data_IF_331729731400
#
_entry.id   IF_331729731400
#
_cell.length_a   1.000
_cell.length_b   1.000
_cell.length_c   1.000
_cell.angle_alpha   90.00
_cell.angle_beta   90.00
_cell.angle_gamma   90.00
#
_symmetry.space_group_name_H-M   'P 1'
#
loop_
_entity.id
_entity.type
_entity.pdbx_description
1 polymer ?
#
# COMPACT_ATOMS: atom_id res chain seq x y z
N UNK A 1 -8.11 30.71 -0.32
CA UNK A 1 -7.85 28.96 0.03
C UNK A 1 -6.99 28.70 -1.03
N UNK A 2 -5.44 28.13 -0.48
CA UNK A 2 -5.28 27.57 -2.06
C UNK A 2 -5.85 26.33 -2.95
N UNK A 3 -4.89 26.44 -3.92
CA UNK A 3 -6.25 24.90 -4.51
C UNK A 3 -5.29 24.61 -5.24
N UNK A 4 -4.83 22.55 -5.57
CA UNK A 4 -4.36 21.81 -6.25
C UNK A 4 -4.86 20.90 -7.44
N UNK A 5 -4.78 21.24 -8.24
CA UNK A 5 -5.39 20.07 -9.14
C UNK A 5 -4.71 18.94 -9.81
N UNK A 6 -5.24 17.99 -9.79
CA UNK A 6 -4.48 16.20 -9.84
C UNK A 6 -5.57 15.91 -10.86
N UNK A 7 -5.37 14.78 -11.25
CA UNK A 7 -5.70 13.42 -11.51
C UNK A 7 -6.60 12.62 -11.02
N UNK A 8 -5.46 12.23 -9.56
CA UNK A 8 -5.42 11.42 -8.62
C UNK A 8 -5.50 11.81 -7.53
N UNK A 9 -5.97 11.45 -6.13
CA UNK A 9 -5.94 12.34 -4.71
C UNK A 9 -5.72 10.81 -4.11
N UNK A 10 -4.48 10.59 -3.45
CA UNK A 10 -4.57 9.45 -2.69
C UNK A 10 -3.83 10.07 -1.49
N UNK A 11 -4.96 9.59 -0.24
CA UNK A 11 -4.46 9.91 0.99
C UNK A 11 -4.66 8.76 2.28
N UNK A 12 -3.13 9.35 2.53
CA UNK A 12 -2.28 8.00 3.22
C UNK A 12 -1.18 7.21 2.76
N UNK A 13 -0.14 7.17 3.22
CA UNK A 13 1.30 6.85 2.77
C UNK A 13 1.78 5.65 3.44
N UNK A 14 0.78 4.58 3.45
CA UNK A 14 0.91 3.50 3.97
C UNK A 14 1.48 2.53 2.45
N UNK A 15 1.48 1.75 2.54
CA UNK A 15 1.77 0.53 1.51
C UNK A 15 1.34 0.72 0.06
N UNK A 16 -0.58 0.57 0.62
CA UNK A 16 -1.28 0.28 -0.57
C UNK A 16 -1.07 2.18 -1.02
N UNK A 17 -1.44 3.31 0.09
CA UNK A 17 -0.77 4.47 -1.20
C UNK A 17 -0.09 4.50 -2.07
N UNK A 18 1.22 4.10 -1.04
CA UNK A 18 2.66 4.35 -2.48
C UNK A 18 2.94 3.59 -3.77
N UNK A 19 2.21 2.52 -3.02
CA UNK A 19 1.70 1.38 -4.66
C UNK A 19 1.06 1.78 -5.51
N UNK A 20 -0.13 2.40 -4.86
CA UNK A 20 -1.12 2.91 -5.86
C UNK A 20 -0.94 3.87 -6.50
N UNK A 21 0.28 5.04 -5.93
CA UNK A 21 0.58 6.22 -6.57
C UNK A 21 1.63 5.93 -7.96
N UNK A 22 2.53 4.58 -7.57
CA UNK A 22 3.36 4.31 -8.75
C UNK A 22 2.58 3.35 -10.07
N UNK A 23 1.91 3.09 -9.43
CA UNK A 23 0.80 1.89 -10.56
C UNK A 23 0.05 3.26 -11.49
N UNK A 24 -0.06 4.48 -10.55
CA UNK A 24 -0.64 5.33 -11.78
C UNK A 24 0.15 6.53 -12.22
N UNK A 25 1.16 6.91 -11.92
CA UNK A 25 1.86 8.03 -12.16
C UNK A 25 2.53 7.85 -13.49
N UNK A 26 2.42 6.98 -14.02
CA UNK A 26 2.77 6.81 -16.03
C UNK A 26 1.79 7.74 -16.80
N UNK A 27 0.52 7.91 -15.83
CA UNK A 27 -0.48 7.97 -16.88
C UNK A 27 -1.55 9.26 -16.16
N UNK A 28 -1.02 9.55 -15.18
CA UNK A 28 -1.62 10.33 -14.16
C UNK A 28 -0.94 11.37 -13.56
N UNK A 29 -1.16 12.27 -13.22
CA UNK A 29 -1.14 13.16 -12.13
C UNK A 29 -1.44 12.73 -10.41
N UNK A 30 -0.42 12.59 -9.82
CA UNK A 30 -1.07 11.85 -8.59
C UNK A 30 -0.78 12.72 -7.44
N UNK A 31 -1.39 12.93 -7.00
CA UNK A 31 -1.27 13.87 -5.46
C UNK A 31 -1.08 12.91 -4.28
N UNK A 32 0.00 12.28 -3.09
CA UNK A 32 -0.24 11.50 -1.94
C UNK A 32 -0.31 12.72 -0.85
N UNK A 33 -1.59 12.89 -0.18
CA UNK A 33 -1.87 13.38 1.27
C UNK A 33 -1.50 12.42 2.48
N UNK A 34 -0.40 13.16 3.48
CA UNK A 34 -0.44 12.71 4.75
C UNK A 34 -0.55 13.26 5.66
N UNK A 35 -1.30 12.93 7.03
CA UNK A 35 -1.12 13.90 7.92
C UNK A 35 0.21 14.28 8.48
N UNK A 36 0.79 13.30 8.60
CA UNK A 36 2.64 13.44 9.19
C UNK A 36 3.49 13.12 8.46
N UNK A 37 4.88 12.32 8.26
CA UNK A 37 5.75 11.98 7.29
C UNK A 37 5.41 11.15 6.76
N UNK A 38 5.91 10.89 5.51
CA UNK A 38 5.62 9.62 4.72
C UNK A 38 6.03 8.22 6.01
N UNK A 39 6.96 8.00 6.62
CA UNK A 39 7.33 7.40 7.25
C UNK A 39 6.69 6.59 8.56
N UNK A 40 5.60 7.76 8.73
CA UNK A 40 4.97 7.35 10.14
C UNK A 40 3.20 6.46 9.92
N UNK A 41 3.12 5.67 9.06
CA UNK A 41 2.49 4.76 9.00
C UNK A 41 2.57 3.14 9.80
N UNK A 42 1.35 2.73 10.02
CA UNK A 42 1.33 1.58 10.74
C UNK A 42 2.52 0.45 10.27
N UNK A 43 2.96 0.37 8.61
CA UNK A 43 3.45 -0.62 7.76
C UNK A 43 4.82 -0.55 8.20
N UNK A 44 5.72 0.30 8.72
CA UNK A 44 6.92 0.86 9.44
C UNK A 44 7.14 0.21 10.46
N UNK A 45 5.76 -0.33 11.13
CA UNK A 45 6.08 -1.28 12.44
C UNK A 45 5.77 -2.32 12.13
N UNK A 46 5.37 -2.90 10.92
CA UNK A 46 4.93 -4.68 10.66
C UNK A 46 6.38 -5.44 10.93
N UNK A 47 6.52 -6.14 11.76
CA UNK A 47 7.98 -7.34 11.79
C UNK A 47 7.88 -7.96 11.07
N UNK A 48 6.75 -8.75 10.78
CA UNK A 48 6.55 -10.35 10.22
C UNK A 48 6.55 -10.33 8.85
N UNK A 49 6.73 -10.81 7.71
CA UNK A 49 7.24 -11.13 6.31
C UNK A 49 5.40 -11.04 5.57
N UNK A 50 5.92 -11.39 4.16
CA UNK A 50 4.41 -11.16 3.08
C UNK A 50 4.39 -12.73 2.60
N UNK A 51 3.44 -13.59 2.88
CA UNK A 51 2.95 -14.97 2.86
C UNK A 51 2.51 -14.44 1.24
N UNK A 52 3.54 -15.66 0.46
CA UNK A 52 2.82 -15.62 -0.99
C UNK A 52 3.34 -17.13 -1.18
N UNK A 53 3.12 -17.67 -2.39
CA UNK A 53 3.21 -19.14 -2.89
C UNK A 53 3.93 -18.97 -3.97
N UNK A 54 5.25 -19.57 -3.61
CA UNK A 54 6.58 -18.98 -3.93
C UNK A 54 7.77 -20.50 -3.98
N UNK A 55 7.25 -21.63 -3.64
CA UNK A 55 8.23 -22.73 -3.62
C UNK A 55 7.66 -23.34 -4.33
N UNK A 56 7.64 -24.71 -5.44
CA UNK A 56 7.04 -25.56 -5.80
C UNK A 56 6.61 -26.66 -5.02
N UNK A 57 7.10 -27.06 -3.57
CA UNK A 57 5.93 -27.98 -2.58
C UNK A 57 4.92 -27.25 -2.18
N UNK A 58 4.33 -26.14 -2.43
CA UNK A 58 3.37 -25.20 -1.58
C UNK A 58 2.18 -24.69 -2.93
N UNK A 59 0.81 -24.56 -2.74
CA UNK A 59 -0.16 -24.30 -3.30
C UNK A 59 -0.95 -23.14 -3.22
N UNK A 60 -1.74 -22.50 -3.63
CA UNK A 60 -2.74 -21.50 -3.86
C UNK A 60 -4.14 -22.60 -2.81
N UNK A 61 -4.57 -23.45 -3.13
CA UNK A 61 -5.17 -24.00 -2.64
C UNK A 61 -4.39 -24.49 -0.81
N UNK A 62 -3.80 -24.58 -0.26
CA UNK A 62 -2.80 -24.73 0.64
C UNK A 62 -3.02 -23.06 1.71
N UNK A 63 -2.80 -22.56 0.51
CA UNK A 63 -2.78 -21.02 1.41
C UNK A 63 -3.97 -20.21 1.35
N UNK A 64 -4.93 -20.22 0.65
CA UNK A 64 -6.43 -20.04 0.97
C UNK A 64 -6.58 -21.42 2.20
N UNK A 65 -6.88 -22.35 2.23
CA UNK A 65 -7.14 -22.99 3.53
C UNK A 65 -6.70 -22.72 4.86
N UNK A 66 -5.34 -22.54 4.78
CA UNK A 66 -4.46 -21.77 6.13
C UNK A 66 -5.09 -20.49 6.10
N UNK A 67 -5.28 -19.36 5.53
CA UNK A 67 -6.20 -18.34 5.65
C UNK A 67 -7.25 -18.70 6.17
N UNK A 68 -8.02 -19.47 5.78
CA UNK A 68 -9.80 -19.86 6.22
C UNK A 68 -9.77 -20.12 7.50
N UNK A 69 -9.04 -21.34 7.99
CA UNK A 69 -8.81 -21.75 9.48
C UNK A 69 -8.33 -20.32 10.20
N UNK A 70 -7.54 -19.78 9.79
CA UNK A 70 -7.04 -18.69 10.48
C UNK A 70 -8.20 -17.66 11.33
N UNK A 71 -8.30 -17.44 10.02
CA UNK A 71 -10.14 -15.86 10.23
C UNK A 71 -11.07 -16.40 10.63
N UNK A 72 -11.14 -17.95 11.18
CA UNK A 72 -12.30 -18.50 11.74
C UNK A 72 -13.88 -18.31 11.31
N UNK A 73 -13.91 -17.99 10.05
CA UNK A 73 -14.92 -17.73 9.38
C UNK A 73 -14.95 -16.04 9.20
N UNK A 74 -14.04 -15.10 9.28
CA UNK A 74 -14.22 -13.66 9.61
C UNK A 74 -13.53 -13.35 7.73
N UNK A 75 -13.10 -14.23 7.01
CA UNK A 75 -12.60 -14.26 5.89
C UNK A 75 -13.99 -14.05 4.88
N UNK A 76 -13.57 -13.45 3.90
CA UNK A 76 -14.62 -13.48 2.27
C UNK A 76 -13.32 -14.30 1.91
N UNK A 77 -14.01 -15.43 0.86
CA UNK A 77 -13.73 -16.26 -0.25
C UNK A 77 -12.88 -15.53 -0.97
N UNK A 78 -13.72 -15.17 -1.88
CA UNK A 78 -13.41 -14.41 -3.38
C UNK A 78 -12.13 -13.18 -3.10
N UNK A 79 -12.23 -12.31 -1.82
CA UNK A 79 -10.85 -11.41 -1.27
C UNK A 79 -9.68 -12.61 -1.16
N UNK A 80 -10.37 -13.79 0.04
CA UNK A 80 -8.81 -14.70 -0.07
C UNK A 80 -8.14 -14.72 -0.95
N UNK A 81 -9.33 -15.39 -1.83
CA UNK A 81 -8.25 -15.84 -3.21
C UNK A 81 -7.78 -15.01 -4.16
N UNK A 82 -8.58 -13.72 -4.37
CA UNK A 82 -7.98 -12.92 -4.96
C UNK A 82 -6.44 -12.59 -4.58
N UNK A 83 -6.22 -12.43 -3.30
CA UNK A 83 -5.00 -12.01 -2.57
C UNK A 83 -4.09 -12.87 -2.72
N UNK A 84 -4.29 -13.94 -2.36
CA UNK A 84 -3.04 -15.02 -2.53
C UNK A 84 -2.50 -15.84 -3.65
N UNK A 85 -3.72 -15.98 -4.88
CA UNK A 85 -3.24 -15.52 -6.10
C UNK A 85 -2.30 -14.87 -6.62
N UNK A 86 -2.78 -13.33 -6.15
CA UNK A 86 -1.69 -12.24 -7.03
C UNK A 86 -0.26 -12.25 -6.42
N UNK A 87 -0.15 -12.75 -5.08
CA UNK A 87 0.74 -12.49 -3.52
C UNK A 87 2.30 -13.05 -4.31
N UNK A 88 2.45 -13.40 -5.74
CA UNK A 88 3.69 -13.81 -5.98
C UNK A 88 4.14 -12.68 -7.30
N UNK A 89 3.29 -12.25 -7.69
CA UNK A 89 3.12 -10.92 -8.46
C UNK A 89 3.63 -9.74 -7.69
N UNK A 90 2.92 -9.80 -7.01
CA UNK A 90 3.28 -7.97 -5.79
C UNK A 90 4.68 -8.78 -5.37
N UNK A 91 5.01 -9.57 -4.87
CA UNK A 91 6.97 -9.70 -4.15
C UNK A 91 7.58 -9.46 -5.61
N UNK A 92 7.13 -9.87 -6.43
CA UNK A 92 8.42 -10.11 -7.64
C UNK A 92 8.78 -8.26 -8.43
N UNK A 93 7.25 -7.51 -8.44
CA UNK A 93 7.09 -6.11 -8.76
C UNK A 93 7.74 -5.73 -7.02
N UNK A 94 7.69 -5.95 -6.07
CA UNK A 94 9.03 -5.02 -4.87
C UNK A 94 10.20 -5.34 -4.93
N UNK A 95 10.92 -6.47 -5.09
CA UNK A 95 12.13 -6.84 -5.65
C UNK A 95 12.41 -6.15 -6.88
N UNK A 96 11.72 -5.54 -8.00
CA UNK A 96 12.33 -4.83 -8.94
C UNK A 96 12.44 -3.91 -8.98
N UNK A 97 11.73 -3.05 -7.53
CA UNK A 97 11.52 -1.98 -6.79
C UNK A 97 12.96 -1.55 -6.05
N UNK A 98 13.07 -3.14 -5.59
CA UNK A 98 14.83 -2.85 -4.93
C UNK A 98 14.60 -3.13 -3.73
N UNK A 99 13.19 -4.02 -2.82
CA UNK A 99 13.02 -4.58 -1.18
C UNK A 99 14.28 -5.78 -1.54
N UNK A 100 14.67 -5.13 -0.16
CA UNK A 100 15.91 -6.35 -0.24
C UNK A 100 15.34 -7.43 0.89
N UNK A 101 14.97 -8.24 -0.04
CA UNK A 101 14.08 -9.08 0.77
C UNK A 101 15.60 -10.42 1.00
N UNK A 102 15.36 -11.26 2.30
CA UNK A 102 16.53 -12.27 2.64
C UNK A 102 16.50 -13.19 1.65
N UNK A 103 17.71 -13.76 1.20
CA UNK A 103 18.01 -14.81 0.01
C UNK A 103 18.56 -15.82 0.59
N UNK A 104 18.15 -17.22 -0.08
CA UNK A 104 19.19 -18.34 -0.15
C UNK A 104 19.60 -18.76 -1.34
N UNK A 105 21.14 -18.45 -1.46
CA UNK A 105 21.15 -17.79 -2.92
C UNK A 105 20.81 -17.32 -3.75
N UNK A 106 20.12 -17.75 -5.23
CA UNK A 106 19.92 -17.07 -6.17
C UNK A 106 17.77 -17.36 -5.82
N UNK A 107 17.71 -17.58 -4.31
CA UNK A 107 15.84 -17.47 -4.41
C UNK A 107 15.84 -17.01 -3.14
N UNK A 108 14.78 -17.36 -2.89
CA UNK A 108 14.21 -15.93 -1.34
C UNK A 108 14.34 -16.88 -0.56
N UNK A 109 14.68 -16.57 0.48
CA UNK A 109 14.56 -17.15 1.92
C UNK A 109 13.59 -17.02 2.14
N UNK A 110 12.64 -18.42 2.37
CA UNK A 110 11.40 -18.55 3.04
C UNK A 110 11.20 -19.07 4.43
N UNK A 111 10.35 -18.37 5.47
CA UNK A 111 10.18 -19.27 6.57
C UNK A 111 8.79 -19.22 6.72
N UNK A 112 8.74 -20.15 7.68
CA UNK A 112 6.98 -20.50 7.77
C UNK A 112 6.93 -19.91 9.49
N UNK A 113 5.74 -19.22 9.64
CA UNK A 113 4.80 -18.65 10.63
C UNK A 113 3.78 -19.41 10.98
N UNK A 114 3.22 -19.00 12.32
CA UNK A 114 1.87 -19.71 13.26
C UNK A 114 0.94 -19.46 12.03
N UNK A 115 -0.15 -20.80 11.46
CA UNK A 115 -1.32 -20.74 11.18
C UNK A 115 -1.17 -21.14 9.44
N UNK A 116 0.68 -21.10 8.96
CA UNK A 116 0.65 -21.70 7.91
C UNK A 116 1.34 -23.15 7.60
N UNK A 117 0.76 -23.87 6.81
CA UNK A 117 1.24 -25.84 6.83
C UNK A 117 2.87 -25.70 5.93
N UNK A 118 3.20 -24.34 5.11
CA UNK A 118 4.15 -24.26 4.56
C UNK A 118 5.00 -23.02 4.85
N UNK A 119 6.78 -23.27 4.13
CA UNK A 119 7.09 -22.11 4.51
C UNK A 119 6.98 -21.25 3.20
N UNK A 120 5.99 -20.21 3.12
CA UNK A 120 5.79 -19.46 2.32
C UNK A 120 6.11 -17.72 2.57
N UNK A 121 6.66 -17.43 3.49
CA UNK A 121 6.99 -15.68 4.02
C UNK A 121 7.98 -15.37 3.73
N UNK A 122 8.18 -14.64 2.87
CA UNK A 122 9.12 -13.76 2.26
C UNK A 122 9.08 -12.44 3.20
N UNK A 123 10.88 -12.24 4.26
CA UNK A 123 10.90 -11.66 5.01
C UNK A 123 12.24 -10.44 4.67
N UNK A 124 12.23 -10.07 5.61
CA UNK A 124 13.61 -8.84 5.47
C UNK A 124 13.89 -8.37 6.37
N UNK A 125 14.82 -9.80 7.70
CA UNK A 125 15.57 -10.12 8.52
C UNK A 125 14.54 -9.48 9.72
N UNK A 126 14.12 -8.62 10.57
CA UNK A 126 13.18 -8.45 11.37
C UNK A 126 12.43 -7.12 10.99
N UNK A 127 13.05 -6.99 10.31
CA UNK A 127 11.78 -5.54 9.75
C UNK A 127 11.45 -4.89 8.41
N UNK A 128 10.67 -5.98 7.74
CA UNK A 128 10.44 -6.10 6.50
C UNK A 128 9.49 -4.73 6.29
N UNK A 129 8.69 -4.57 6.64
CA UNK A 129 7.43 -3.38 6.56
C UNK A 129 8.08 -2.53 6.57
N UNK A 130 8.97 -2.23 7.51
CA UNK A 130 10.15 -0.93 7.41
C UNK A 130 10.76 -0.81 5.91
N UNK A 131 11.52 -1.91 5.58
CA UNK A 131 12.25 -2.21 3.96
C UNK A 131 11.57 -1.53 3.33
N UNK A 132 10.34 -2.38 3.14
CA UNK A 132 9.12 -2.05 2.04
C UNK A 132 8.74 -0.99 1.89
N UNK A 133 8.56 -0.34 2.93
CA UNK A 133 7.49 1.23 3.14
C UNK A 133 9.01 2.03 2.98
N UNK A 134 10.30 2.20 3.22
CA UNK A 134 11.52 2.92 2.81
C UNK A 134 11.31 2.95 1.45
N UNK A 135 12.01 1.70 0.64
CA UNK A 135 11.94 1.27 -0.52
C UNK A 135 10.75 2.13 -1.64
N UNK A 136 9.48 2.28 -1.11
CA UNK A 136 8.27 2.45 -2.15
C UNK A 136 8.26 3.77 -1.74
N UNK A 137 8.99 4.80 -0.65
CA UNK A 137 9.07 6.00 -0.22
C UNK A 137 10.01 7.09 -1.20
N UNK A 138 11.59 6.14 -1.51
CA UNK A 138 12.50 6.24 -2.16
C UNK A 138 11.92 6.62 -3.43
N UNK A 139 11.16 5.61 -3.92
CA UNK A 139 10.87 5.19 -5.53
C UNK A 139 9.65 6.26 -5.64
N UNK A 140 8.75 6.48 -4.65
CA UNK A 140 7.70 7.32 -5.25
C UNK A 140 8.32 8.88 -5.21
N UNK A 141 9.33 9.38 -4.19
CA UNK A 141 10.30 10.48 -4.42
C UNK A 141 10.78 10.82 -5.61
N UNK A 142 11.56 9.75 -6.18
CA UNK A 142 11.99 10.00 -7.18
C UNK A 142 11.21 9.65 -8.65
N UNK A 143 10.03 9.31 -8.77
CA UNK A 143 9.34 9.29 -9.51
C UNK A 143 8.59 10.33 -10.26
N UNK A 144 8.72 10.79 -11.55
CA UNK A 144 7.73 12.73 -12.11
C UNK A 144 6.49 11.90 -11.81
N UNK A 145 5.56 13.36 -11.74
CA UNK A 145 3.94 12.97 -11.94
C UNK A 145 3.53 12.80 -10.18
N UNK A 146 4.32 12.08 -9.21
CA UNK A 146 3.89 12.04 -8.23
C UNK A 146 3.78 13.63 -6.85
N UNK A 147 3.33 13.71 -6.79
CA UNK A 147 3.66 15.33 -5.88
C UNK A 147 3.02 15.17 -4.29
N UNK A 148 4.06 14.87 -3.10
CA UNK A 148 3.61 14.63 -2.21
C UNK A 148 3.15 16.36 -0.83
N UNK A 149 2.65 15.79 -0.38
CA UNK A 149 1.99 16.74 0.62
C UNK A 149 1.50 16.15 2.14
N UNK A 150 2.78 16.12 2.95
CA UNK A 150 3.31 15.90 4.16
C UNK A 150 2.54 16.39 4.91
N UNK A 151 2.61 15.92 6.28
CA UNK A 151 1.63 17.55 7.27
C UNK A 151 0.22 17.77 6.98
N UNK A 152 -0.71 17.11 5.86
CA UNK A 152 -1.83 17.51 5.21
C UNK A 152 -2.46 16.61 6.19
N UNK A 153 -4.00 17.09 6.96
CA UNK A 153 -4.73 16.54 7.51
C UNK A 153 -6.27 16.43 6.70
N UNK A 154 -6.36 15.04 6.16
CA UNK A 154 -8.09 14.87 5.58
C UNK A 154 -9.07 15.58 6.68
N UNK A 155 -9.59 16.58 5.71
CA UNK A 155 -10.87 17.52 6.78
C UNK A 155 -12.25 16.54 6.23
N UNK A 156 -11.79 16.57 5.32
CA UNK A 156 -13.65 16.42 4.31
C UNK A 156 -13.26 15.93 2.81
N UNK A 157 -14.23 15.34 2.34
CA UNK A 157 -14.31 14.48 0.76
C UNK A 157 -15.17 15.56 -0.25
N UNK A 158 -15.07 16.12 -0.64
CA UNK A 158 -15.94 16.91 -1.30
C UNK A 158 -16.88 15.94 -2.55
N UNK A 159 -17.93 15.47 -2.26
CA UNK A 159 -18.59 15.05 -3.43
C UNK A 159 -19.38 15.71 -4.11
N UNK A 160 -20.71 15.23 -5.38
CA UNK A 160 -21.53 16.27 -6.24
C UNK A 160 -22.57 16.35 -4.99
N UNK A 161 -22.96 15.30 -4.32
CA UNK A 161 -24.10 15.49 -3.37
C UNK A 161 -23.71 16.42 -2.38
N UNK A 162 -22.86 16.58 -1.92
CA UNK A 162 -22.62 17.87 -0.88
C UNK A 162 -22.51 19.14 -1.33
N UNK A 163 -22.44 19.46 -2.45
CA UNK A 163 -22.47 20.53 -3.49
C UNK A 163 -24.04 20.53 -4.27
N UNK A 164 -25.30 19.58 -3.75
CA UNK A 164 -26.35 19.72 -4.58
C UNK A 164 -26.32 19.62 -5.90
N UNK A 165 -25.16 18.93 -6.76
CA UNK A 165 -25.03 18.50 -7.83
C UNK A 165 -25.54 17.28 -8.01
N UNK A 166 -26.03 16.70 -9.15
CA UNK A 166 -26.56 15.48 -9.82
C UNK A 166 -25.20 14.31 -9.19
N UNK A 167 -25.79 12.94 -9.17
CA UNK A 167 -24.90 11.86 -8.95
C UNK A 167 -24.19 11.72 -7.57
N UNK A 168 -23.21 10.94 -7.74
CA UNK A 168 -22.46 10.40 -6.18
C UNK A 168 -20.41 10.80 -6.88
N UNK A 169 -20.57 11.55 -7.31
CA UNK A 169 -18.81 11.59 -7.94
C UNK A 169 -18.10 11.98 -6.61
N UNK A 170 -17.04 11.66 -6.43
CA UNK A 170 -15.82 12.32 -5.26
C UNK A 170 -15.35 13.29 -6.79
N UNK A 171 -15.19 14.63 -6.35
CA UNK A 171 -14.58 15.78 -6.79
C UNK A 171 -13.45 16.50 -6.61
N UNK A 172 -12.89 15.77 -5.35
CA UNK A 172 -11.93 16.37 -4.29
C UNK A 172 -11.92 16.15 -3.15
N UNK A 173 -11.18 17.03 -2.55
CA UNK A 173 -11.22 17.21 -0.67
C UNK A 173 -10.90 18.10 -0.26
N UNK A 174 -10.65 18.47 1.11
CA UNK A 174 -10.27 19.65 1.88
C UNK A 174 -9.00 18.99 3.06
N UNK A 175 -8.05 19.48 2.30
CA UNK A 175 -7.02 19.30 4.20
C UNK A 175 -6.51 20.59 4.77
N UNK A 176 -6.29 20.09 5.95
CA UNK A 176 -5.50 20.84 6.91
C UNK A 176 -4.26 20.83 6.53
N UNK A 177 -3.43 21.85 6.60
CA UNK A 177 -2.09 22.18 6.31
C UNK A 177 -1.25 22.31 7.61
N UNK A 178 -0.87 21.86 7.97
CA UNK A 178 -0.08 21.49 9.08
C UNK A 178 0.85 23.10 9.46
N UNK A 179 1.33 23.26 8.46
CA UNK A 179 2.16 24.32 8.72
C UNK A 179 1.76 25.60 8.77
N UNK A 180 0.47 26.10 8.27
CA UNK A 180 0.30 26.92 7.31
C UNK A 180 -1.51 27.32 8.67
N UNK A 181 -1.67 26.00 9.13
CA UNK A 181 -3.24 25.95 9.63
C UNK A 181 -4.32 26.39 9.05
N UNK A 182 -3.80 26.15 7.50
CA UNK A 182 -5.02 26.69 6.89
C UNK A 182 -5.64 25.69 5.95
N UNK A 183 -6.96 25.55 5.53
CA UNK A 183 -7.47 24.95 4.87
C UNK A 183 -6.99 24.92 3.63
N UNK A 184 -6.77 23.87 2.90
CA UNK A 184 -6.47 23.64 1.38
C UNK A 184 -7.31 22.62 0.82
N UNK A 185 -7.98 22.86 -0.26
CA UNK A 185 -8.79 22.38 -1.39
C UNK A 185 -8.06 21.18 -2.52
N UNK A 186 -7.99 19.93 -2.87
CA UNK A 186 -7.52 19.23 -3.79
C UNK A 186 -8.54 18.91 -4.95
N UNK A 187 -8.48 18.77 -6.44
CA UNK A 187 -9.42 18.65 -6.81
C UNK A 187 -8.85 17.77 -8.03
#
# INVERSE_FOLDING_TARGET
MASHDFDVLIVGSGLAGLSAALHLAPTHRVAVITKRQLQDGASAWAQGGIAAVLADDDSFAAHIEDTLVACAGLCDLAATRFVVENAPEAIAWLRQLGVPFSMEGDQLHLTREGGHSARRIAHVTDATGAAVQRTLIDVVRATPGITLFEHHTLVDVITSRKLGLAGQRCLGLYALDGATDEVVTFR
#
